data_IF_985381647921
#
_entry.id   IF_985381647921
#
_cell.length_a   1.000
_cell.length_b   1.000
_cell.length_c   1.000
_cell.angle_alpha   90.00
_cell.angle_beta   90.00
_cell.angle_gamma   90.00
#
_symmetry.space_group_name_H-M   'P 1'
#
loop_
_entity.id
_entity.type
_entity.pdbx_description
1 polymer ?
#
# COMPACT_ATOMS: atom_id res chain seq x y z
N UNK A 1 -18.71 24.30 9.63
CA UNK A 1 -18.77 24.06 10.93
C UNK A 1 -17.95 22.62 11.68
N UNK A 2 -17.27 23.04 12.71
CA UNK A 2 -16.34 22.24 13.22
C UNK A 2 -17.04 20.91 14.28
N UNK A 3 -16.96 20.39 14.02
CA UNK A 3 -17.00 18.62 14.73
C UNK A 3 -15.57 18.31 15.42
N UNK A 4 -15.48 19.05 16.71
CA UNK A 4 -14.71 18.12 18.01
C UNK A 4 -15.26 16.97 17.61
N UNK A 5 -14.24 16.09 17.01
CA UNK A 5 -14.87 14.55 17.50
C UNK A 5 -13.55 13.77 18.22
N UNK A 6 -14.20 13.00 19.09
CA UNK A 6 -13.50 13.32 20.36
C UNK A 6 -11.75 12.54 20.55
N UNK A 7 -11.25 13.26 21.18
CA UNK A 7 -9.63 12.89 21.31
C UNK A 7 -9.42 11.63 21.78
N UNK A 8 -10.18 10.14 21.52
CA UNK A 8 -10.52 8.85 21.81
C UNK A 8 -10.23 8.13 20.82
N UNK A 9 -9.24 7.76 19.80
CA UNK A 9 -8.74 7.21 18.69
C UNK A 9 -7.58 7.13 18.36
N UNK A 10 -7.07 5.88 17.63
CA UNK A 10 -5.78 5.78 17.50
C UNK A 10 -5.06 6.72 16.27
N UNK A 11 -6.24 7.30 15.30
CA UNK A 11 -5.66 8.32 14.22
C UNK A 11 -5.28 9.60 14.83
N UNK A 12 -5.85 10.32 16.10
CA UNK A 12 -4.93 12.01 16.01
C UNK A 12 -3.83 11.70 16.66
N UNK A 13 -3.72 10.63 17.58
CA UNK A 13 -2.03 9.86 18.47
C UNK A 13 -1.12 9.89 16.88
N UNK A 14 -1.22 9.10 15.88
CA UNK A 14 -0.60 8.93 14.47
C UNK A 14 -0.31 10.39 13.29
N UNK A 15 -1.73 11.21 13.81
CA UNK A 15 -1.56 12.56 12.98
C UNK A 15 -0.45 13.85 13.53
N UNK A 16 -0.65 13.83 14.86
CA UNK A 16 0.47 14.74 15.52
C UNK A 16 1.97 13.97 15.37
N UNK A 17 2.35 12.70 15.10
CA UNK A 17 3.64 12.06 14.98
C UNK A 17 4.23 12.55 13.54
N UNK A 18 2.99 11.75 12.68
CA UNK A 18 3.01 12.01 11.44
C UNK A 18 3.32 13.80 11.00
N UNK A 19 2.37 14.74 11.41
CA UNK A 19 2.68 16.15 11.56
C UNK A 19 4.75 16.48 11.71
N UNK A 20 4.69 15.91 12.84
CA UNK A 20 6.28 16.43 13.12
C UNK A 20 7.21 15.64 12.41
N UNK A 21 6.87 14.75 11.82
CA UNK A 21 8.10 13.94 11.36
C UNK A 21 8.30 14.32 9.62
N UNK A 22 7.04 14.56 9.10
CA UNK A 22 6.53 14.45 7.56
C UNK A 22 5.92 16.02 7.03
N UNK A 23 4.95 16.28 8.00
CA UNK A 23 4.16 17.26 7.45
C UNK A 23 2.61 17.03 7.93
N UNK A 24 1.69 18.14 7.46
CA UNK A 24 0.47 18.10 7.97
C UNK A 24 -0.47 17.04 7.66
N UNK A 25 -0.54 15.67 8.46
CA UNK A 25 -1.49 14.33 7.79
C UNK A 25 -2.76 14.79 7.03
N UNK A 26 -3.21 16.10 7.07
CA UNK A 26 -4.57 16.64 6.86
C UNK A 26 -4.39 17.30 5.18
N UNK A 27 -2.63 17.05 4.98
CA UNK A 27 -2.66 18.07 3.72
C UNK A 27 -1.97 16.51 2.23
N UNK A 28 -1.73 15.55 3.04
CA UNK A 28 -1.48 14.60 1.67
C UNK A 28 -2.54 14.40 1.32
N UNK A 29 -1.65 14.42 -0.12
CA UNK A 29 -2.86 14.18 -1.63
C UNK A 29 -2.07 13.05 -2.01
N UNK A 30 -2.61 11.77 -2.60
CA UNK A 30 -2.70 11.07 -3.53
C UNK A 30 -2.24 11.12 -4.83
N UNK A 31 -1.47 11.44 -5.56
CA UNK A 31 -0.76 12.16 -7.21
C UNK A 31 -0.56 10.71 -7.95
N UNK A 32 -1.21 10.18 -8.79
CA UNK A 32 -0.35 9.44 -9.65
C UNK A 32 0.87 10.02 -10.72
N UNK A 33 1.83 9.07 -10.62
CA UNK A 33 3.07 9.48 -11.16
C UNK A 33 3.91 10.78 -10.33
N UNK A 34 3.61 11.04 -9.66
CA UNK A 34 4.37 12.16 -8.88
C UNK A 34 4.77 11.60 -7.11
N UNK A 35 3.87 10.84 -6.80
CA UNK A 35 4.12 10.18 -5.38
C UNK A 35 4.82 9.53 -5.55
N UNK A 36 5.92 9.35 -4.90
CA UNK A 36 7.07 7.71 -5.14
C UNK A 36 6.24 6.67 -5.01
N UNK A 37 6.85 5.74 -5.68
CA UNK A 37 6.11 4.26 -5.70
C UNK A 37 4.81 4.24 -5.84
N UNK A 38 4.14 5.54 -6.68
CA UNK A 38 2.85 5.22 -7.14
C UNK A 38 2.68 4.91 -9.08
N UNK A 39 4.02 4.76 -9.40
CA UNK A 39 4.04 4.28 -10.76
C UNK A 39 4.49 2.97 -10.97
N UNK A 40 3.32 2.34 -11.02
CA UNK A 40 3.14 0.50 -11.40
C UNK A 40 4.54 0.11 -11.99
N UNK A 41 4.96 0.63 -12.94
CA UNK A 41 6.05 0.37 -14.02
C UNK A 41 7.42 -0.03 -12.65
N UNK A 42 7.62 1.17 -12.26
CA UNK A 42 8.52 1.49 -11.41
C UNK A 42 9.24 0.52 -10.02
N UNK A 43 7.76 -0.10 -9.88
CA UNK A 43 7.73 -0.99 -8.71
C UNK A 43 7.53 -2.54 -9.67
N UNK A 44 7.58 -2.80 -10.59
CA UNK A 44 7.55 -4.07 -11.19
C UNK A 44 8.78 -3.96 -11.87
N UNK A 45 9.77 -3.17 -12.77
CA UNK A 45 10.78 -3.23 -12.94
C UNK A 45 12.05 -3.23 -11.54
N UNK A 46 11.76 -2.49 -10.50
CA UNK A 46 12.59 -2.91 -8.99
C UNK A 46 12.25 -4.18 -8.67
N UNK A 47 11.28 -4.67 -8.80
CA UNK A 47 10.59 -6.02 -8.37
C UNK A 47 11.67 -7.36 -9.49
N UNK A 48 11.22 -7.10 -10.23
CA UNK A 48 12.42 -7.97 -11.10
C UNK A 48 13.50 -7.69 -11.42
N UNK A 49 14.13 -6.77 -10.92
CA UNK A 49 15.87 -6.46 -10.62
C UNK A 49 16.01 -7.00 -9.58
N UNK A 50 15.32 -7.30 -8.66
CA UNK A 50 15.73 -7.39 -6.88
C UNK A 50 15.62 -8.95 -7.00
N UNK A 51 14.64 -8.95 -7.58
CA UNK A 51 14.50 -11.19 -7.68
C UNK A 51 15.24 -11.66 -8.63
N UNK A 52 15.67 -11.54 -9.85
CA UNK A 52 16.82 -11.64 -10.80
C UNK A 52 18.10 -11.59 -10.46
N UNK A 53 17.89 -10.52 -10.20
CA UNK A 53 19.27 -10.26 -10.17
C UNK A 53 19.95 -10.70 -8.47
N UNK A 54 19.20 -10.63 -7.57
CA UNK A 54 19.41 -11.10 -6.39
C UNK A 54 19.82 -12.82 -6.42
N UNK A 55 18.76 -13.71 -7.44
CA UNK A 55 18.91 -14.90 -7.78
C UNK A 55 20.19 -15.18 -8.37
N UNK A 56 20.40 -14.37 -9.51
CA UNK A 56 21.79 -14.52 -10.01
C UNK A 56 22.79 -14.19 -8.84
N UNK A 57 23.05 -13.65 -8.16
CA UNK A 57 24.67 -13.33 -7.47
C UNK A 57 24.11 -14.26 -6.44
N UNK A 58 23.01 -14.86 -5.88
CA UNK A 58 23.18 -16.37 -4.79
C UNK A 58 23.61 -17.51 -5.70
N UNK A 59 23.28 -17.59 -6.41
CA UNK A 59 24.31 -18.68 -7.51
C UNK A 59 25.19 -19.51 -7.10
N UNK A 60 26.41 -18.50 -6.26
CA UNK A 60 27.82 -18.81 -5.90
C UNK A 60 27.92 -18.85 -4.78
N UNK A 61 26.91 -18.50 -3.85
CA UNK A 61 26.81 -18.31 -2.10
C UNK A 61 26.43 -19.00 -1.11
N UNK A 62 26.62 -19.02 0.05
CA UNK A 62 26.02 -19.90 0.72
C UNK A 62 25.15 -19.07 1.38
N UNK A 63 23.44 -19.95 1.70
CA UNK A 63 22.50 -19.54 2.14
C UNK A 63 23.19 -18.78 3.60
N UNK A 64 22.06 -17.45 3.76
CA UNK A 64 22.40 -16.23 5.13
C UNK A 64 21.50 -16.93 5.89
N UNK A 65 22.21 -16.90 7.14
CA UNK A 65 20.82 -17.55 8.71
C UNK A 65 20.91 -15.83 9.02
N UNK A 66 19.63 -15.45 8.59
CA UNK A 66 18.55 -14.14 8.98
C UNK A 66 17.56 -14.61 9.88
N UNK A 67 17.77 -15.43 10.72
CA UNK A 67 16.65 -15.96 11.67
C UNK A 67 16.15 -14.54 12.23
N UNK A 68 17.03 -13.90 13.05
CA UNK A 68 16.13 -13.17 14.16
C UNK A 68 16.07 -11.64 13.30
N UNK A 69 16.21 -11.58 11.89
CA UNK A 69 15.93 -10.19 11.10
C UNK A 69 14.79 -10.50 10.87
N UNK A 70 14.04 -11.56 10.35
CA UNK A 70 12.76 -12.18 9.85
C UNK A 70 12.53 -12.16 10.90
N UNK A 71 12.07 -12.67 11.98
CA UNK A 71 11.26 -12.86 13.35
C UNK A 71 11.16 -11.09 13.37
N UNK A 72 11.70 -9.81 13.54
CA UNK A 72 11.72 -8.70 13.59
C UNK A 72 11.03 -8.12 12.63
N UNK A 73 10.89 -8.17 10.96
CA UNK A 73 10.57 -7.83 10.24
C UNK A 73 9.27 -8.47 10.25
N UNK A 74 8.74 -9.90 10.53
CA UNK A 74 7.29 -9.78 10.73
C UNK A 74 6.29 -9.64 12.07
N UNK A 75 7.27 -9.64 12.67
CA UNK A 75 6.97 -8.98 14.05
C UNK A 75 6.13 -7.42 13.86
N UNK A 76 7.33 -6.53 13.19
CA UNK A 76 6.81 -5.50 13.07
C UNK A 76 6.01 -5.20 12.23
N UNK A 77 5.58 -6.11 10.88
CA UNK A 77 4.81 -5.91 9.53
C UNK A 77 3.31 -6.83 10.45
N UNK A 78 3.22 -7.43 11.45
CA UNK A 78 2.18 -7.75 12.43
C UNK A 78 1.47 -6.45 13.05
N UNK A 79 2.51 -6.00 13.49
CA UNK A 79 1.66 -4.65 14.44
C UNK A 79 1.52 -3.34 13.44
N UNK A 80 2.50 -3.19 12.62
CA UNK A 80 1.86 -1.83 11.43
C UNK A 80 0.56 -2.37 11.00
N UNK A 81 0.35 -3.45 10.37
CA UNK A 81 -0.54 -3.85 9.69
C UNK A 81 -1.84 -4.16 10.92
N UNK A 82 -2.09 -4.20 11.88
CA UNK A 82 -2.90 -4.19 12.87
C UNK A 82 -3.21 -3.02 13.47
N UNK A 83 -2.23 -2.35 13.82
CA UNK A 83 -2.50 -0.51 14.07
C UNK A 83 -3.36 -0.04 13.01
N UNK A 84 -3.03 -0.27 11.73
CA UNK A 84 -3.67 0.61 10.11
C UNK A 84 -4.57 -0.18 9.67
N UNK A 85 -5.14 -1.33 10.56
CA UNK A 85 -6.31 -1.92 10.25
C UNK A 85 -7.38 -1.35 11.59
N UNK A 86 -6.59 -1.30 12.54
CA UNK A 86 -7.61 -0.39 13.51
C UNK A 86 -8.02 0.82 12.97
N UNK A 87 -6.92 1.90 12.77
CA UNK A 87 -7.25 3.25 12.31
C UNK A 87 -7.89 3.01 11.15
N UNK A 88 -8.10 2.44 9.79
CA UNK A 88 -9.19 2.43 9.12
C UNK A 88 -10.48 2.07 9.44
N UNK A 89 -10.60 1.04 10.39
CA UNK A 89 -11.92 1.14 11.18
C UNK A 89 -12.49 1.85 11.76
N UNK A 90 -11.46 2.73 12.63
CA UNK A 90 -12.03 3.65 13.53
C UNK A 90 -12.75 4.80 12.18
N UNK A 91 -12.61 5.19 11.06
CA UNK A 91 -12.32 6.03 10.03
C UNK A 91 -13.98 5.09 9.21
N UNK A 92 -14.13 3.90 9.10
CA UNK A 92 -15.07 3.37 8.06
C UNK A 92 -16.29 2.88 8.82
N UNK A 93 -16.24 2.11 9.97
CA UNK A 93 -16.76 1.46 11.09
C UNK A 93 -17.96 2.30 11.33
N UNK A 94 -18.15 3.53 11.67
CA UNK A 94 -18.99 4.35 12.00
C UNK A 94 -19.26 5.15 10.89
N UNK A 95 -19.53 5.23 9.54
CA UNK A 95 -20.03 5.32 8.49
C UNK A 95 -20.78 4.42 7.96
N UNK A 96 -20.36 3.37 7.83
CA UNK A 96 -21.21 1.99 7.96
C UNK A 96 -22.45 1.64 8.68
N UNK A 97 -22.08 1.67 10.22
CA UNK A 97 -22.81 1.22 11.04
C UNK A 97 -24.41 2.93 10.72
N UNK A 98 -24.19 3.86 10.31
CA UNK A 98 -24.86 5.25 10.35
C UNK A 98 -25.89 5.23 8.78
N UNK A 99 -25.28 4.20 7.71
CA UNK A 99 -25.55 5.29 6.11
C UNK A 99 -25.68 3.06 5.33
N UNK A 100 -24.82 2.38 6.36
CA UNK A 100 -25.29 1.44 5.42
C UNK A 100 -23.92 1.06 4.73
N UNK A 101 -23.68 0.00 4.47
CA UNK A 101 -22.64 -0.58 3.25
C UNK A 101 -22.33 -0.12 2.45
N UNK A 102 -23.75 0.12 1.26
CA UNK A 102 -23.61 0.69 0.17
C UNK A 102 -23.13 2.00 0.00
N UNK A 103 -23.66 2.81 1.18
CA UNK A 103 -23.34 4.25 1.16
C UNK A 103 -21.43 3.99 1.48
N UNK A 104 -20.50 3.57 2.30
CA UNK A 104 -19.28 3.01 2.37
C UNK A 104 -18.25 3.30 1.32
N UNK A 105 -19.43 2.50 0.47
CA UNK A 105 -18.56 2.54 -0.73
C UNK A 105 -19.14 2.90 -2.07
N UNK A 106 -20.28 3.21 -2.11
CA UNK A 106 -20.29 4.14 -3.70
C UNK A 106 -20.59 5.39 -3.24
N UNK A 107 -20.66 6.10 -2.57
CA UNK A 107 -21.10 7.36 -1.61
C UNK A 107 -19.37 7.85 -1.96
N UNK A 108 -19.59 9.33 -2.43
CA UNK A 108 -17.91 9.93 -2.77
C UNK A 108 -18.24 10.92 -0.83
N UNK A 109 -19.36 10.89 -0.46
CA UNK A 109 -19.11 11.67 1.32
C UNK A 109 -18.96 10.51 2.24
N UNK A 110 -18.68 9.02 1.69
CA UNK A 110 -18.12 8.33 2.57
C UNK A 110 -16.50 8.62 2.36
N UNK A 111 -15.76 8.97 1.19
CA UNK A 111 -14.57 9.14 1.33
C UNK A 111 -13.98 10.48 2.62
N UNK A 112 -12.94 10.18 2.96
CA UNK A 112 -12.38 11.56 4.07
C UNK A 112 -10.85 11.06 3.86
N UNK A 113 -10.22 12.65 3.78
CA UNK A 113 -8.64 13.26 3.64
C UNK A 113 -8.09 12.01 4.42
N UNK A 114 -8.33 11.70 5.86
CA UNK A 114 -7.76 11.05 6.79
C UNK A 114 -7.09 9.39 6.16
N UNK A 115 -8.91 8.72 5.50
CA UNK A 115 -8.82 7.29 5.31
C UNK A 115 -8.19 7.87 3.69
N UNK A 116 -7.73 8.55 3.19
CA UNK A 116 -6.46 8.47 1.48
C UNK A 116 -5.14 8.11 2.17
N UNK A 117 -4.62 8.96 3.04
CA UNK A 117 -3.58 8.83 3.74
C UNK A 117 -2.97 7.24 4.63
N UNK A 118 -4.56 6.73 5.04
CA UNK A 118 -3.98 5.44 5.64
C UNK A 118 -4.09 4.57 4.80
N UNK A 119 -4.57 4.01 3.54
CA UNK A 119 -4.70 3.35 2.51
C UNK A 119 -3.53 3.62 1.43
N UNK A 120 -2.69 4.50 1.43
CA UNK A 120 -1.53 4.93 0.90
C UNK A 120 -0.83 4.32 2.27
N UNK A 121 -0.70 5.15 3.29
CA UNK A 121 0.49 4.00 3.92
C UNK A 121 0.15 2.72 4.14
N UNK A 122 -1.16 1.55 4.24
CA UNK A 122 -1.25 0.32 3.75
C UNK A 122 -0.81 -0.11 2.82
N UNK A 123 -0.87 0.71 1.57
CA UNK A 123 -0.16 0.12 0.08
C UNK A 123 1.78 0.14 0.20
N UNK A 124 2.16 1.37 1.19
CA UNK A 124 3.74 1.22 1.46
C UNK A 124 4.09 -0.08 2.23
N UNK A 125 3.11 -0.10 3.24
CA UNK A 125 3.01 -1.78 3.70
C UNK A 125 3.19 -3.30 3.07
N UNK A 126 2.72 -3.56 1.56
CA UNK A 126 2.64 -4.02 0.81
C UNK A 126 3.80 -4.43 -0.01
N UNK A 127 4.75 -2.81 -0.19
CA UNK A 127 5.97 -2.99 -0.62
C UNK A 127 7.17 -3.31 0.48
N UNK A 128 6.62 -3.17 1.68
CA UNK A 128 7.33 -3.61 2.88
C UNK A 128 7.01 -5.62 3.14
N UNK A 129 6.19 -5.86 2.49
CA UNK A 129 5.67 -7.32 2.17
C UNK A 129 6.85 -7.62 1.51
N UNK A 130 7.37 -7.73 0.44
CA UNK A 130 7.96 -7.52 -0.57
C UNK A 130 9.81 -7.86 0.08
N UNK A 131 10.06 -7.28 1.31
CA UNK A 131 10.59 -7.46 1.32
C UNK A 131 11.34 -8.99 2.38
N UNK A 132 10.35 -9.57 2.44
CA UNK A 132 9.60 -10.73 3.27
C UNK A 132 10.62 -11.88 1.91
N UNK A 133 10.12 -11.52 0.42
CA UNK A 133 10.58 -12.56 -0.59
C UNK A 133 12.11 -12.37 -1.14
N UNK A 134 13.26 -11.36 -0.30
CA UNK A 134 14.15 -10.92 -0.42
C UNK A 134 14.74 -11.90 0.35
N UNK A 135 14.48 -11.74 1.81
CA UNK A 135 15.18 -12.73 2.57
C UNK A 135 14.67 -14.30 2.46
N UNK A 136 13.57 -14.74 1.66
CA UNK A 136 13.43 -16.09 1.55
C UNK A 136 14.55 -16.38 0.37
N UNK A 137 14.64 -15.51 -0.73
CA UNK A 137 15.76 -15.79 -1.58
C UNK A 137 17.32 -15.58 -0.71
N UNK A 138 17.72 -14.96 -0.43
CA UNK A 138 19.38 -15.00 0.62
C UNK A 138 19.29 -16.81 1.31
N UNK A 139 18.18 -16.45 1.53
CA UNK A 139 17.91 -18.16 2.44
C UNK A 139 17.76 -19.34 1.40
N UNK A 140 18.07 -19.17 0.28
CA UNK A 140 17.85 -20.49 -0.70
C UNK A 140 16.48 -20.91 -0.82
N UNK A 141 15.98 -20.08 0.07
CA UNK A 141 14.22 -21.74 0.01
C UNK A 141 13.83 -21.02 -1.42
N UNK A 142 12.76 -22.09 -1.24
CA UNK A 142 11.95 -22.30 -2.46
C UNK A 142 10.78 -21.40 -2.38
N UNK A 143 10.55 -20.09 -3.26
CA UNK A 143 10.24 -19.31 -3.69
C UNK A 143 8.92 -20.04 -4.60
N UNK A 144 7.49 -19.93 -4.01
CA UNK A 144 6.37 -20.55 -4.95
C UNK A 144 5.81 -19.12 -5.90
N UNK A 145 5.79 -19.70 -6.99
CA UNK A 145 5.25 -18.46 -8.26
C UNK A 145 4.01 -18.06 -7.44
N UNK A 146 3.10 -18.62 -6.87
CA UNK A 146 2.20 -18.31 -5.82
C UNK A 146 1.78 -17.01 -5.17
N UNK A 147 2.79 -17.38 -4.39
CA UNK A 147 3.14 -16.29 -3.13
C UNK A 147 3.26 -14.90 -4.18
N UNK A 148 4.81 -15.04 -4.50
CA UNK A 148 4.77 -14.03 -5.82
C UNK A 148 3.82 -12.98 -6.41
N UNK A 149 2.55 -14.08 -6.63
CA UNK A 149 1.32 -13.60 -7.71
C UNK A 149 0.82 -13.24 -6.55
N UNK A 150 0.17 -14.05 -5.60
CA UNK A 150 -0.88 -12.66 -4.96
C UNK A 150 0.36 -11.59 -4.04
N UNK A 151 1.13 -11.45 -4.08
CA UNK A 151 1.83 -10.24 -3.27
C UNK A 151 1.52 -9.27 -4.45
N UNK A 152 1.65 -9.25 -5.57
CA UNK A 152 1.42 -8.61 -7.02
C UNK A 152 0.09 -8.16 -7.12
N UNK A 153 -0.90 -8.92 -7.07
CA UNK A 153 -2.17 -8.60 -7.21
C UNK A 153 -2.98 -7.40 -5.99
N UNK A 154 -2.75 -8.19 -4.93
CA UNK A 154 -2.89 -7.43 -3.71
C UNK A 154 -2.15 -5.85 -3.41
N UNK A 155 -1.05 -5.93 -4.00
CA UNK A 155 -0.82 -4.51 -4.37
C UNK A 155 -1.57 -3.69 -5.19
N UNK A 156 -1.71 -4.05 -6.63
CA UNK A 156 -2.33 -3.69 -7.75
C UNK A 156 -4.03 -3.57 -7.08
N UNK A 157 -4.51 -4.59 -6.34
CA UNK A 157 -6.19 -3.94 -5.31
C UNK A 157 -6.12 -2.65 -4.80
N UNK A 158 -5.06 -2.78 -3.86
CA UNK A 158 -5.05 -1.45 -2.90
C UNK A 158 -4.60 0.19 -3.57
N UNK A 159 -3.74 -0.42 -4.85
CA UNK A 159 -3.67 0.78 -5.53
C UNK A 159 -5.34 1.41 -6.02
N UNK A 160 -6.14 0.23 -6.85
CA UNK A 160 -7.53 0.68 -7.06
C UNK A 160 -8.29 0.88 -6.25
N UNK A 161 -7.77 0.53 -4.91
CA UNK A 161 -8.74 0.58 -3.89
C UNK A 161 -8.56 2.04 -3.00
N UNK A 162 -6.83 2.39 -3.37
CA UNK A 162 -6.81 3.68 -2.74
C UNK A 162 -7.82 4.82 -3.27
N UNK A 163 -8.97 4.98 -2.14
CA UNK A 163 -9.83 6.07 -2.45
C UNK A 163 -9.39 7.21 -3.11
N UNK A 164 -9.73 7.27 -4.19
CA UNK A 164 -9.64 8.70 -5.01
C UNK A 164 -11.31 9.08 -5.24
N UNK A 165 -11.66 10.48 -4.64
CA UNK A 165 -12.50 10.47 -5.41
C UNK A 165 -13.41 10.06 -6.49
N UNK A 166 -14.49 10.01 -7.31
CA UNK A 166 -15.09 8.76 -8.19
C UNK A 166 -14.64 10.11 -9.46
N UNK A 167 -14.48 11.15 -9.21
CA UNK A 167 -14.12 12.02 -10.82
C UNK A 167 -12.43 11.39 -10.60
N UNK A 168 -12.10 11.73 -9.81
CA UNK A 168 -10.22 11.90 -9.79
C UNK A 168 -10.25 10.48 -9.61
N UNK A 169 -11.15 9.08 -9.61
CA UNK A 169 -10.75 7.25 -10.17
C UNK A 169 -11.01 7.68 -11.68
N UNK A 170 -11.90 8.17 -12.60
CA UNK A 170 -11.98 8.07 -14.16
C UNK A 170 -11.13 8.61 -14.35
N UNK A 171 -10.30 9.81 -14.15
CA UNK A 171 -9.24 10.56 -14.61
C UNK A 171 -8.56 9.79 -14.10
N UNK A 172 -7.81 9.02 -13.16
CA UNK A 172 -6.77 7.39 -12.84
C UNK A 172 -7.13 6.81 -13.72
N UNK A 173 -8.20 6.47 -14.15
CA UNK A 173 -8.25 5.58 -14.87
C UNK A 173 -7.94 5.63 -16.19
N UNK A 174 -8.61 6.93 -16.78
CA UNK A 174 -8.04 7.62 -18.13
C UNK A 174 -6.75 8.02 -18.18
N UNK A 175 -6.26 8.33 -17.03
CA UNK A 175 -4.28 8.54 -17.31
C UNK A 175 -3.74 7.29 -16.98
N UNK A 176 -3.91 6.05 -16.32
CA UNK A 176 -3.71 4.35 -16.97
C UNK A 176 -3.71 4.32 -18.14
N UNK A 177 -4.94 4.41 -18.46
CA UNK A 177 -5.00 3.74 -20.28
C UNK A 177 -4.30 4.51 -20.90
N UNK A 178 -4.27 6.02 -20.96
CA UNK A 178 -3.71 6.91 -21.86
C UNK A 178 -1.92 6.49 -21.46
N UNK A 179 -1.67 6.15 -20.69
CA UNK A 179 -0.21 5.59 -20.24
C UNK A 179 0.16 3.98 -20.82
N UNK A 180 -0.84 3.90 -21.07
CA UNK A 180 -0.53 2.04 -21.58
C UNK A 180 -1.25 2.20 -22.69
N UNK A 181 -1.29 3.18 -23.42
CA UNK A 181 -2.17 3.33 -24.77
C UNK A 181 -1.25 3.21 -25.71
N UNK A 182 0.13 3.53 -25.52
CA UNK A 182 1.75 2.61 -26.25
C UNK A 182 1.99 1.55 -26.41
N UNK A 183 0.98 0.66 -26.87
CA UNK A 183 1.35 -0.79 -27.22
C UNK A 183 1.18 -0.91 -29.10
N UNK A 184 2.17 -0.87 -29.66
CA UNK A 184 1.65 -1.00 -30.96
C UNK A 184 1.77 -2.40 -31.47
N UNK A 185 0.56 -2.99 -31.33
CA UNK A 185 0.11 -3.89 -31.58
C UNK A 185 -1.10 -3.64 -33.45
N UNK A 186 -0.26 -3.22 -34.66
CA UNK A 186 -0.99 -3.64 -35.24
C UNK A 186 -0.38 -4.75 -35.97
N UNK A 187 -1.50 -5.99 -36.82
CA UNK A 187 -1.45 -6.03 -38.13
C UNK A 187 -2.12 -5.08 -39.17
#
# INVERSE_FOLDING_TARGET
>A
MSSTARSTGLYPLFAQVYGKLIGPASEFRFTPGVTPLATFREGFILYFVVIFGGQYLMTNRAPVRLSLVNQIHNFLLTVVSGALLIMIGEQILPKIYRHGLFYGLCDDDAYSQPLELLYYLNYLVKYWEFLDTVFLMLKKKKLGLASCYAELISTRIDVLLLPTNRSRRQNLVEEILDNNADCPIHP
#
